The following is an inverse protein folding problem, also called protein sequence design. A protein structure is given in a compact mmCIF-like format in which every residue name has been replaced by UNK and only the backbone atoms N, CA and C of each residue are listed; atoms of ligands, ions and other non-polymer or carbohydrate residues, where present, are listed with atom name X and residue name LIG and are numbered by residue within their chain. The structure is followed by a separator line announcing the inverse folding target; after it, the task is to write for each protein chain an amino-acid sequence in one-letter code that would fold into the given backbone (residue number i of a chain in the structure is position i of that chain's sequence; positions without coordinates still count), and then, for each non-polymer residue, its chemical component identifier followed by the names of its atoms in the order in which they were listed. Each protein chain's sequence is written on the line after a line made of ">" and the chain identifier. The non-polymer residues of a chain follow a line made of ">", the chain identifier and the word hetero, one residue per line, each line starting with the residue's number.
data_IF_640937310275
#
_entry.id   IF_640937310275
#
_cell.length_a   1.000
_cell.length_b   1.000
_cell.length_c   1.000
_cell.angle_alpha   90.00
_cell.angle_beta   90.00
_cell.angle_gamma   90.00
#
_symmetry.space_group_name_H-M   'P 1'
#
loop_
_entity.id
_entity.type
_entity.pdbx_description
1 polymer ?
#
# COMPACT_ATOMS: atom_id res chain seq x y z
N UNK A 1 6.51 12.30 -1.16
CA UNK A 1 5.11 12.52 -2.10
C UNK A 1 4.70 13.49 -3.49
N UNK A 2 4.81 13.45 -4.41
CA UNK A 2 4.58 14.15 -5.80
C UNK A 2 3.03 14.73 -5.58
N UNK A 3 2.12 14.36 -5.64
CA UNK A 3 1.30 14.74 -5.11
C UNK A 3 -0.45 13.85 -4.32
N UNK A 4 -1.08 14.56 -3.90
CA UNK A 4 -1.98 14.08 -3.02
C UNK A 4 -4.09 14.45 -3.66
N UNK A 5 -4.59 13.20 -4.36
CA UNK A 5 -5.97 13.40 -4.66
C UNK A 5 -6.98 12.80 -4.01
N UNK A 6 -7.50 13.40 -4.31
CA UNK A 6 -9.14 12.55 -3.69
C UNK A 6 -10.42 12.16 -4.91
N UNK A 7 -11.15 11.46 -4.33
CA UNK A 7 -11.86 10.64 -5.71
C UNK A 7 -13.46 10.84 -4.49
N UNK A 8 -14.35 11.25 -4.92
CA UNK A 8 -15.54 10.60 -4.58
C UNK A 8 -16.52 9.18 -4.99
N UNK A 9 -16.98 8.27 -4.00
CA UNK A 9 -17.03 7.41 -4.36
C UNK A 9 -18.88 7.06 -3.69
N UNK A 10 -19.54 6.23 -3.43
CA UNK A 10 -20.65 6.43 -3.79
C UNK A 10 -21.12 6.44 -2.04
N UNK A 11 -20.09 6.17 -1.51
CA UNK A 11 -20.41 5.66 0.26
C UNK A 11 -19.25 6.43 1.12
N UNK A 12 -17.76 6.27 0.21
CA UNK A 12 -16.26 6.59 1.07
C UNK A 12 -15.52 7.50 0.24
N UNK A 13 -14.55 8.33 0.54
CA UNK A 13 -13.62 8.94 -0.46
C UNK A 13 -12.51 7.62 -0.42
N UNK A 14 -11.66 8.19 -1.29
CA UNK A 14 -10.43 7.82 -2.04
C UNK A 14 -9.19 9.11 -2.24
N UNK A 15 -8.53 8.61 -1.26
CA UNK A 15 -7.24 9.64 -1.61
C UNK A 15 -5.82 8.49 -1.87
N UNK A 16 -5.74 9.28 -3.81
CA UNK A 16 -5.03 8.70 -4.49
C UNK A 16 -3.70 10.06 -4.10
N UNK A 17 -2.11 8.91 -3.93
CA UNK A 17 -0.62 9.90 -3.91
C UNK A 17 0.19 9.40 -4.84
N UNK A 18 1.29 9.96 -5.31
CA UNK A 18 2.03 9.91 -5.95
C UNK A 18 3.24 9.73 -5.39
N UNK A 19 4.02 8.56 -4.65
CA UNK A 19 5.26 8.79 -4.20
C UNK A 19 6.59 9.30 -4.99
N UNK A 20 7.18 10.16 -4.13
CA UNK A 20 8.57 10.71 -4.70
C UNK A 20 9.22 9.38 -4.78
N UNK A 21 10.41 9.88 -5.76
CA UNK A 21 11.56 8.73 -5.54
C UNK A 21 12.20 7.66 -4.26
N UNK A 22 12.02 9.25 -3.39
CA UNK A 22 12.88 8.78 -1.82
C UNK A 22 11.99 7.63 -1.20
N UNK A 23 10.47 8.35 -1.13
CA UNK A 23 9.69 7.20 -0.45
C UNK A 23 9.75 5.45 -1.44
N UNK A 24 9.65 5.94 -2.82
CA UNK A 24 10.17 4.16 -3.50
C UNK A 24 11.20 3.59 -2.88
N UNK A 25 12.26 4.29 -3.24
CA UNK A 25 13.19 3.93 -2.39
C UNK A 25 13.54 2.95 -1.38
N UNK A 26 13.06 3.67 -0.32
CA UNK A 26 12.84 3.11 1.06
C UNK A 26 11.96 2.22 1.27
N UNK A 27 10.53 1.94 0.64
CA UNK A 27 10.05 1.03 0.18
C UNK A 27 10.68 -0.49 0.03
N UNK A 28 11.54 0.20 -1.41
CA UNK A 28 12.09 -0.90 -1.62
C UNK A 28 13.30 -1.69 -0.75
N UNK A 29 14.21 -1.08 -0.24
CA UNK A 29 14.50 -1.29 0.91
C UNK A 29 14.03 -2.23 1.85
N UNK A 30 13.09 -2.11 2.37
CA UNK A 30 11.94 -2.55 3.33
C UNK A 30 11.34 -4.05 2.42
N UNK A 31 11.00 -4.34 1.49
CA UNK A 31 10.73 -5.25 0.31
C UNK A 31 12.24 -6.06 0.42
N UNK A 32 13.44 -5.69 0.06
CA UNK A 32 14.08 -6.50 -0.24
C UNK A 32 15.00 -7.04 1.08
N UNK A 33 14.69 -6.22 2.08
CA UNK A 33 15.13 -6.50 3.74
C UNK A 33 14.06 -7.89 4.15
N UNK A 34 12.65 -7.84 4.09
CA UNK A 34 11.81 -8.69 4.75
C UNK A 34 11.02 -9.54 3.79
N UNK A 35 11.57 -9.88 2.31
CA UNK A 35 11.11 -10.95 1.33
C UNK A 35 11.95 -11.84 1.94
N UNK A 36 11.47 -13.09 2.20
CA UNK A 36 11.80 -14.11 2.08
C UNK A 36 12.41 -15.30 1.16
N UNK A 37 13.48 -15.63 1.05
CA UNK A 37 14.03 -16.71 -0.03
C UNK A 37 13.26 -16.23 -0.91
N UNK A 38 13.45 -14.82 -1.57
CA UNK A 38 13.40 -14.51 -2.88
C UNK A 38 14.67 -14.09 -3.71
N UNK A 39 14.68 -14.58 -4.99
CA UNK A 39 15.36 -14.13 -6.14
C UNK A 39 15.57 -12.99 -6.77
N UNK A 40 15.90 -11.93 -6.34
CA UNK A 40 15.71 -10.69 -7.16
C UNK A 40 16.96 -10.12 -8.11
N UNK A 41 16.75 -9.62 -9.00
CA UNK A 41 17.32 -9.04 -10.15
C UNK A 41 17.14 -7.36 -10.10
N UNK A 42 18.25 -6.88 -8.97
CA UNK A 42 17.61 -4.82 -8.43
C UNK A 42 16.22 -5.12 -7.84
N UNK A 43 14.71 -4.34 -8.51
CA UNK A 43 13.64 -4.58 -8.04
C UNK A 43 12.78 -5.02 -9.17
N UNK A 44 13.69 -6.20 -9.21
CA UNK A 44 12.88 -7.11 -10.38
C UNK A 44 12.75 -8.51 -9.64
N UNK A 45 11.49 -8.75 -9.05
CA UNK A 45 11.31 -10.44 -8.63
C UNK A 45 11.75 -11.49 -9.44
N UNK A 46 12.53 -12.24 -9.50
CA UNK A 46 12.68 -13.90 -10.15
C UNK A 46 12.06 -14.84 -9.83
N UNK A 47 12.29 -14.85 -8.76
CA UNK A 47 11.61 -16.17 -7.99
C UNK A 47 10.91 -16.24 -6.82
N UNK A 48 9.81 -16.31 -5.98
CA UNK A 48 9.64 -17.02 -4.84
C UNK A 48 8.68 -17.52 -4.25
N UNK A 49 8.90 -18.43 -3.60
CA UNK A 49 8.37 -19.62 -2.86
C UNK A 49 6.40 -19.22 -3.07
N UNK A 50 5.46 -20.25 -3.29
CA UNK A 50 4.66 -20.00 -3.67
C UNK A 50 3.78 -19.39 -1.83
N UNK A 51 4.14 -20.02 -0.79
CA UNK A 51 3.71 -19.84 0.48
C UNK A 51 4.32 -18.22 1.12
N UNK A 52 5.32 -17.96 0.67
CA UNK A 52 6.25 -16.86 0.83
C UNK A 52 5.68 -15.32 -0.05
N UNK A 53 4.98 -15.44 -1.04
CA UNK A 53 4.43 -14.11 -1.48
C UNK A 53 4.01 -13.24 -0.63
N UNK A 54 3.05 -13.60 0.53
CA UNK A 54 2.60 -12.46 0.97
C UNK A 54 3.74 -12.62 2.03
N UNK A 55 4.00 -11.05 2.94
CA UNK A 55 5.39 -11.21 3.76
C UNK A 55 5.09 -10.19 4.69
N UNK A 56 5.07 -9.90 5.98
CA UNK A 56 5.36 -9.08 6.82
C UNK A 56 6.58 -8.04 6.64
N UNK A 57 6.31 -6.27 6.42
CA UNK A 57 6.93 -5.72 6.79
C UNK A 57 6.79 -4.90 7.96
N UNK A 58 7.92 -4.67 8.46
CA UNK A 58 7.80 -3.36 9.23
C UNK A 58 8.85 -1.67 8.98
N UNK A 59 7.87 -0.67 9.32
CA UNK A 59 8.20 0.67 8.94
C UNK A 59 9.46 0.97 10.04
N UNK A 60 10.93 0.49 9.67
CA UNK A 60 11.92 0.61 10.34
C UNK A 60 12.13 1.33 11.30
N UNK A 61 12.09 2.89 9.85
CA UNK A 61 12.72 3.98 10.17
C UNK A 61 10.92 5.15 10.43
N UNK A 62 9.84 4.65 10.64
CA UNK A 62 9.02 5.14 10.27
C UNK A 62 8.47 6.46 9.12
N UNK A 63 9.45 6.41 8.50
CA UNK A 63 9.19 7.48 7.01
C UNK A 63 7.97 6.93 6.33
N UNK A 64 7.34 5.85 5.83
CA UNK A 64 6.61 5.91 5.56
C UNK A 64 5.44 6.19 6.30
N UNK A 65 5.04 5.99 7.58
CA UNK A 65 3.86 6.09 8.42
C UNK A 65 4.01 7.85 8.46
N UNK A 66 4.81 8.56 8.48
CA UNK A 66 5.09 9.72 9.14
C UNK A 66 5.32 10.31 7.51
N UNK A 67 5.56 10.29 6.55
CA UNK A 67 5.98 10.78 5.07
C UNK A 67 4.69 10.81 4.09
N UNK A 68 3.64 9.90 4.52
CA UNK A 68 2.96 9.19 3.37
C UNK A 68 1.52 8.69 4.05
N UNK A 69 1.44 8.19 4.93
CA UNK A 69 -0.07 7.46 5.55
C UNK A 69 -0.45 9.03 6.17
N UNK A 70 0.41 9.41 6.87
CA UNK A 70 -0.09 10.57 8.00
C UNK A 70 -0.50 11.57 7.16
N UNK A 71 -0.03 12.26 6.56
CA UNK A 71 -0.30 13.40 5.33
C UNK A 71 -1.30 12.52 4.55
N UNK A 72 -1.66 11.59 3.91
CA UNK A 72 -2.94 11.18 3.53
C UNK A 72 -4.41 10.73 3.97
N UNK A 73 -3.84 10.05 5.43
CA UNK A 73 -4.88 9.97 6.84
C UNK A 73 -5.30 12.05 6.95
N UNK A 74 -4.36 12.62 6.73
CA UNK A 74 -4.96 14.39 7.09
C UNK A 74 -5.99 14.52 6.15
N UNK A 75 -5.29 14.28 4.83
CA UNK A 75 -5.70 14.91 3.80
C UNK A 75 -7.88 14.55 3.44
N UNK A 76 -7.72 13.05 3.88
CA UNK A 76 -8.69 12.46 4.33
C UNK A 76 -9.70 12.75 5.13
N UNK A 77 -9.61 13.16 6.46
CA UNK A 77 -10.10 13.76 7.82
C UNK A 77 -10.57 15.23 7.02
N UNK A 78 -9.63 15.85 6.54
CA UNK A 78 -10.29 17.11 5.64
C UNK A 78 -11.10 17.56 4.70
N UNK A 79 -11.09 16.41 3.67
CA UNK A 79 -11.96 16.46 2.77
C UNK A 79 -13.59 15.68 2.99
N UNK A 80 -13.16 14.60 3.93
CA UNK A 80 -14.33 13.39 3.73
C UNK A 80 -15.05 13.68 5.52
N UNK A 81 -14.48 14.22 6.34
CA UNK A 81 -14.72 14.68 7.95
C UNK A 81 -13.86 13.08 8.26
N UNK A 82 -14.33 12.61 9.54
CA UNK A 82 -13.94 11.55 10.26
C UNK A 82 -15.22 10.69 10.76
N UNK A 83 -15.37 9.71 9.79
CA UNK A 83 -16.56 9.12 9.38
C UNK A 83 -17.39 8.39 10.77
N UNK A 84 -15.99 8.06 11.59
CA UNK A 84 -16.19 7.36 12.81
C UNK A 84 -16.32 8.41 14.36
N UNK A 85 -17.01 8.39 15.08
CA UNK A 85 -17.22 9.26 16.38
C UNK A 85 -15.54 8.13 17.19
N UNK A 86 -14.67 8.80 16.63
CA UNK A 86 -14.21 7.57 17.66
C UNK A 86 -13.81 8.65 19.51
N UNK A 87 -14.28 7.72 19.59
CA UNK A 87 -14.49 8.32 21.73
C UNK A 87 -13.15 8.49 22.31
N UNK A 88 -12.10 8.27 21.65
CA UNK A 88 -10.92 8.20 22.52
C UNK A 88 -9.93 9.80 22.39
N UNK A 89 -9.60 10.01 23.52
CA UNK A 89 -8.63 11.62 23.17
C UNK A 89 -7.19 11.34 22.54
N UNK A 90 -7.45 10.25 21.43
CA UNK A 90 -5.85 10.30 20.66
C UNK A 90 -6.61 9.59 19.12
N UNK A 91 -8.04 10.30 19.21
CA UNK A 91 -8.40 10.40 17.79
C UNK A 91 -7.89 10.25 16.41
N UNK A 92 -6.44 11.10 16.58
CA UNK A 92 -5.79 10.96 15.48
C UNK A 92 -5.00 10.06 15.50
N UNK A 93 -4.71 9.28 16.23
CA UNK A 93 -3.38 8.76 16.03
C UNK A 93 -3.76 7.25 15.78
N UNK A 94 -3.10 7.34 14.05
CA UNK A 94 -3.08 6.23 13.65
C UNK A 94 -1.77 5.22 13.81
N UNK A 95 -2.74 3.40 14.14
CA UNK A 95 -1.10 2.88 14.26
C UNK A 95 -1.42 1.68 13.02
N UNK A 96 -0.21 1.45 12.13
CA UNK A 96 -0.42 -0.01 11.76
C UNK A 96 -1.33 -0.90 12.45
N UNK A 97 -2.43 -1.74 11.73
CA UNK A 97 -2.92 -2.80 12.58
C UNK A 97 -2.28 -3.98 11.68
N UNK A 98 -1.97 -3.73 10.18
CA UNK A 98 -0.91 -5.26 9.58
C UNK A 98 -0.64 -3.56 8.25
N UNK A 99 0.33 -4.17 8.11
CA UNK A 99 1.64 -3.82 6.84
C UNK A 99 2.15 -4.93 6.18
N UNK A 100 2.33 -5.63 5.04
CA UNK A 100 2.54 -6.38 4.62
C UNK A 100 2.95 -5.74 3.02
N UNK A 101 3.90 -7.25 2.21
CA UNK A 101 3.89 -6.89 0.90
C UNK A 101 3.84 -8.25 0.20
N UNK A 102 2.71 -7.93 -1.33
CA UNK A 102 2.16 -9.11 -1.63
C UNK A 102 3.41 -9.56 -2.99
N UNK A 103 4.27 -10.14 -3.38
CA UNK A 103 4.88 -10.21 -4.44
C UNK A 103 3.94 -11.22 -5.49
N UNK A 104 3.82 -10.80 -6.70
CA UNK A 104 3.00 -11.73 -7.84
C UNK A 104 3.67 -11.73 -8.76
N UNK A 105 3.23 -12.85 -9.73
CA UNK A 105 3.82 -13.40 -10.94
C UNK A 105 2.94 -13.43 -11.80
N UNK A 106 3.29 -13.77 -13.33
CA UNK A 106 2.85 -13.56 -14.43
C UNK A 106 1.50 -14.82 -13.88
N UNK A 107 0.39 -14.40 -14.08
CA UNK A 107 -0.83 -15.69 -13.73
C UNK A 107 -1.31 -15.28 -12.28
N UNK A 108 -0.94 -15.35 -11.78
CA UNK A 108 -1.21 -15.23 -9.83
C UNK A 108 -2.76 -14.47 -10.08
N UNK A 109 -3.25 -15.44 -9.36
CA UNK A 109 -5.16 -14.84 -9.08
C UNK A 109 -5.30 -14.58 -7.58
N UNK A 110 -5.80 -13.51 -6.95
CA UNK A 110 -6.34 -13.68 -5.61
C UNK A 110 -7.88 -13.18 -5.50
N UNK A 111 -8.84 -14.10 -4.82
CA UNK A 111 -10.10 -14.23 -4.89
C UNK A 111 -10.58 -12.95 -4.41
N UNK A 112 -11.35 -12.64 -4.65
CA UNK A 112 -12.34 -11.56 -4.34
C UNK A 112 -12.03 -11.82 -2.09
N UNK A 113 -11.40 -10.47 -1.57
CA UNK A 113 -11.57 -10.53 -0.09
C UNK A 113 -12.13 -9.42 0.60
N UNK A 114 -11.99 -9.45 1.92
CA UNK A 114 -12.26 -7.93 2.17
C UNK A 114 -10.90 -7.90 3.48
N UNK A 115 -11.03 -6.76 4.26
CA UNK A 115 -9.78 -6.38 5.03
C UNK A 115 -10.35 -5.53 6.02
N UNK A 116 -10.17 -5.86 7.32
CA UNK A 116 -10.41 -5.22 8.72
C UNK A 116 -9.45 -4.02 8.85
N UNK A 117 -10.04 -2.79 9.40
CA UNK A 117 -9.25 -1.22 9.99
C UNK A 117 -10.17 -0.28 9.59
N UNK A 118 -9.69 0.78 10.01
CA UNK A 118 -10.41 2.00 9.72
C UNK A 118 -9.93 2.83 8.24
N UNK A 119 -8.39 2.05 8.03
CA UNK A 119 -8.19 2.42 6.56
C UNK A 119 -7.47 1.37 5.94
N UNK A 120 -7.55 1.28 4.79
CA UNK A 120 -6.81 0.43 4.11
C UNK A 120 -6.35 0.99 3.20
N UNK A 121 -4.57 0.88 2.46
CA UNK A 121 -3.39 1.45 1.87
C UNK A 121 -3.68 0.25 0.70
N UNK A 122 -2.78 1.09 -0.46
CA UNK A 122 -2.32 -0.65 -1.39
C UNK A 122 -1.31 0.68 -1.73
N UNK A 123 0.13 0.40 -2.05
CA UNK A 123 0.98 0.82 -2.50
C UNK A 123 1.47 -0.20 -4.47
N UNK A 124 1.26 0.93 -5.38
CA UNK A 124 2.11 -0.29 -6.44
C UNK A 124 3.56 0.30 -6.52
N UNK A 125 4.21 -0.87 -5.99
CA UNK A 125 5.80 -0.18 -6.22
C UNK A 125 6.13 -0.87 -8.10
N UNK A 126 5.57 -2.12 -8.41
CA UNK A 126 5.80 -2.12 -9.92
C UNK A 126 4.39 -2.72 -10.45
N UNK A 127 4.31 -2.49 -11.34
CA UNK A 127 3.03 -2.92 -12.38
C UNK A 127 3.84 -3.01 -13.44
N UNK A 128 3.62 -4.68 -14.39
CA UNK A 128 4.44 -5.15 -15.94
C UNK A 128 3.67 -5.23 -16.56
N UNK A 129 2.33 -4.46 -16.20
CA UNK A 129 1.41 -4.15 -17.79
C UNK A 129 0.62 -3.30 -17.51
N UNK A 130 0.15 -3.12 -18.80
CA UNK A 130 -1.04 -1.93 -19.13
C UNK A 130 -2.47 -2.48 -19.23
N UNK A 131 -2.89 -1.63 -18.45
CA UNK A 131 -4.38 -1.95 -17.97
C UNK A 131 -5.19 -2.58 -19.33
N UNK A 132 -4.89 -1.65 -20.70
CA UNK A 132 -5.14 -1.96 -22.07
C UNK A 132 -4.66 -3.49 -22.57
N UNK A 133 -3.38 -4.11 -21.95
CA UNK A 133 -3.26 -5.06 -22.80
C UNK A 133 -3.89 -6.12 -21.71
N UNK A 134 -4.25 -5.96 -20.65
CA UNK A 134 -4.64 -7.05 -19.64
C UNK A 134 -6.26 -6.76 -19.88
N UNK A 135 -7.00 -6.22 -20.08
CA UNK A 135 -8.63 -6.38 -21.15
C UNK A 135 -8.56 -7.05 -21.90
N UNK A 136 -7.36 -7.02 -23.32
CA UNK A 136 -7.47 -7.86 -24.35
C UNK A 136 -7.34 -9.57 -23.73
N UNK A 137 -6.42 -9.68 -23.06
CA UNK A 137 -7.26 -11.08 -22.58
C UNK A 137 -7.60 -11.76 -21.77
N UNK A 138 -8.99 -10.65 -21.78
CA UNK A 138 -9.80 -11.34 -20.64
C UNK A 138 -11.13 -11.31 -22.05
#
# INVERSE_FOLDING_TARGET
>A
MKYCESSDLPNFGVIEAALDQEDIDYLWKLVHKYSPDAVWEGNRLISIEEDSKQFPINDDENLFQNNVLKPCTEKYFDTYGCPFKLKTTHAHELAFSRFWCRASVDGDYQSIHDHQGIFKFVVWLTVPFEGKEERQVQ
#
